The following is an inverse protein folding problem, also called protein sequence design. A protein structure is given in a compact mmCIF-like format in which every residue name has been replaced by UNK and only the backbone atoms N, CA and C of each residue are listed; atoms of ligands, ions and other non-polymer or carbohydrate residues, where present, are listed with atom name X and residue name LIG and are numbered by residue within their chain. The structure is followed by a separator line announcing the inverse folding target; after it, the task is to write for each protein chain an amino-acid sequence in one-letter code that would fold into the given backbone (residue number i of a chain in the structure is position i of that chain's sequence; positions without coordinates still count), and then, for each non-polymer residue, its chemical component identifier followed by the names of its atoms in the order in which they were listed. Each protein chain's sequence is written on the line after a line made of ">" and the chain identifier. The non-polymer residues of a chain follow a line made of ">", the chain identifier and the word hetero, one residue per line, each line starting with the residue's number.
data_IF_386032582491
#
_entry.id   IF_386032582491
#
_cell.length_a   1.000
_cell.length_b   1.000
_cell.length_c   1.000
_cell.angle_alpha   90.00
_cell.angle_beta   90.00
_cell.angle_gamma   90.00
#
_symmetry.space_group_name_H-M   'P 1'
#
loop_
_entity.id
_entity.type
_entity.pdbx_description
1 polymer ?
#
# COMPACT_ATOMS: atom_id res chain seq x y z
N UNK A 1 1.18 8.51 1.08
CA UNK A 1 0.86 7.25 1.30
C UNK A 1 2.40 6.51 1.43
N UNK A 2 2.98 6.13 0.56
CA UNK A 2 4.31 5.19 0.17
C UNK A 2 5.25 5.69 0.79
N UNK A 3 5.85 7.16 0.62
CA UNK A 3 6.15 7.32 1.44
C UNK A 3 6.14 8.11 2.98
N UNK A 4 4.99 7.66 3.38
CA UNK A 4 4.89 7.82 4.87
C UNK A 4 5.38 6.19 5.70
N UNK A 5 4.78 5.18 4.66
CA UNK A 5 5.22 3.95 5.28
C UNK A 5 6.93 3.86 5.04
N UNK A 6 7.53 4.15 3.66
CA UNK A 6 8.89 4.18 3.95
C UNK A 6 9.43 4.60 5.28
N UNK A 7 9.14 5.84 5.67
CA UNK A 7 9.56 7.13 6.33
C UNK A 7 8.83 6.29 8.06
N UNK A 8 7.95 5.26 8.04
CA UNK A 8 7.93 4.80 9.31
C UNK A 8 6.65 5.88 10.00
N UNK A 9 5.70 6.52 9.24
CA UNK A 9 4.65 7.13 9.83
C UNK A 9 3.45 6.86 8.95
N UNK A 10 2.99 5.47 9.78
CA UNK A 10 2.05 4.86 9.64
C UNK A 10 0.87 5.83 9.55
N UNK A 11 0.46 6.43 10.59
CA UNK A 11 -0.80 7.08 10.92
C UNK A 11 -1.05 7.71 9.82
N UNK A 12 0.06 8.65 9.29
CA UNK A 12 0.10 9.57 8.11
C UNK A 12 -0.28 9.34 7.05
N UNK A 13 -0.08 7.34 6.44
CA UNK A 13 -0.17 6.53 5.45
C UNK A 13 -2.20 6.51 5.77
N UNK A 14 -2.37 6.03 6.90
CA UNK A 14 -3.51 5.60 7.11
C UNK A 14 -4.68 6.62 6.27
N UNK A 15 -3.99 8.39 7.07
CA UNK A 15 -4.82 9.60 7.29
C UNK A 15 -4.68 9.92 5.31
N UNK A 16 -3.89 9.88 4.70
CA UNK A 16 -3.98 9.36 3.08
C UNK A 16 -4.19 8.79 2.24
N UNK A 17 -4.77 7.39 2.95
CA UNK A 17 -5.61 6.61 2.10
C UNK A 17 -7.14 6.77 3.03
N UNK A 18 -7.61 7.02 4.04
CA UNK A 18 -8.93 7.76 4.34
C UNK A 18 -9.12 8.90 3.65
N UNK A 19 -8.10 10.30 3.42
CA UNK A 19 -8.68 10.97 2.48
C UNK A 19 -9.14 10.97 0.84
N UNK A 20 -8.26 9.99 0.37
CA UNK A 20 -9.04 9.56 -0.74
C UNK A 20 -10.14 7.79 -1.10
N UNK A 21 -10.15 7.78 0.19
CA UNK A 21 -11.79 6.77 0.48
C UNK A 21 -13.24 8.15 0.71
N UNK A 22 -12.82 8.62 1.28
CA UNK A 22 -13.33 9.94 1.66
C UNK A 22 -14.39 10.72 0.25
N UNK A 23 -13.07 10.87 -0.26
CA UNK A 23 -13.24 11.07 -1.80
C UNK A 23 -13.97 10.72 -2.74
N UNK A 24 -14.23 8.94 -2.33
CA UNK A 24 -15.31 8.37 -3.26
C UNK A 24 -14.19 7.27 -4.18
N UNK A 25 -13.23 7.74 -4.35
CA UNK A 25 -12.14 6.84 -4.81
C UNK A 25 -12.44 5.18 -4.99
N UNK A 26 -12.59 4.58 -6.12
CA UNK A 26 -12.45 3.22 -6.19
C UNK A 26 -11.75 2.66 -5.30
N UNK A 27 -11.76 1.27 -4.55
CA UNK A 27 -10.65 0.44 -3.99
C UNK A 27 -9.93 0.08 -5.16
N UNK A 28 -10.25 -0.06 -6.49
CA UNK A 28 -9.94 -0.57 -7.46
C UNK A 28 -8.96 0.53 -8.29
N UNK A 29 -8.95 1.91 -8.38
CA UNK A 29 -8.62 2.53 -8.91
C UNK A 29 -7.23 3.19 -7.78
N UNK A 30 -7.52 3.15 -6.51
CA UNK A 30 -6.73 3.77 -5.22
C UNK A 30 -5.64 2.40 -5.52
N UNK A 31 -5.57 1.07 -5.51
CA UNK A 31 -4.57 -0.05 -5.42
C UNK A 31 -3.93 0.17 -6.93
N UNK A 32 -4.53 0.32 -8.26
CA UNK A 32 -4.07 0.38 -9.33
C UNK A 32 -2.98 1.22 -9.30
N UNK A 33 -3.41 2.33 -8.57
CA UNK A 33 -2.24 3.58 -8.93
C UNK A 33 -1.19 3.73 -7.69
N UNK A 34 -1.55 2.78 -6.76
CA UNK A 34 -0.75 2.44 -5.79
C UNK A 34 0.41 1.96 -6.27
N UNK A 35 0.10 0.52 -6.85
CA UNK A 35 1.15 -0.50 -8.00
C UNK A 35 1.86 0.52 -9.34
N UNK A 36 1.58 1.40 -9.62
CA UNK A 36 2.36 1.92 -10.74
C UNK A 36 3.11 2.86 -9.81
N UNK A 37 2.69 3.60 -9.04
CA UNK A 37 3.68 4.57 -7.99
C UNK A 37 4.69 3.47 -7.26
N UNK A 38 4.84 2.75 -6.83
CA UNK A 38 5.17 1.97 -6.18
C UNK A 38 6.28 1.17 -6.92
N UNK A 39 6.18 1.01 -8.52
CA UNK A 39 6.76 0.50 -9.77
C UNK A 39 8.27 1.52 -9.67
N UNK A 40 7.56 2.82 -9.88
CA UNK A 40 8.25 3.78 -10.18
C UNK A 40 9.25 4.64 -9.29
N UNK A 41 8.35 4.27 -8.30
CA UNK A 41 9.06 4.67 -6.68
C UNK A 41 10.62 4.50 -6.72
N UNK A 42 11.81 5.47 -6.18
CA UNK A 42 12.96 5.44 -6.16
C UNK A 42 12.73 4.94 -4.53
N UNK A 43 13.35 3.52 -4.59
CA UNK A 43 13.66 2.80 -3.34
C UNK A 43 14.51 1.78 -3.24
N UNK A 44 14.76 0.84 -2.12
CA UNK A 44 15.66 -0.32 -2.44
C UNK A 44 14.91 -1.63 -2.93
N UNK A 45 15.65 -2.20 -4.41
CA UNK A 45 14.79 -3.19 -5.18
C UNK A 45 14.32 -4.05 -4.13
N UNK A 46 14.91 -4.78 -3.33
CA UNK A 46 14.15 -6.10 -2.41
C UNK A 46 13.24 -5.21 -2.07
N UNK A 47 12.79 -4.33 -1.46
CA UNK A 47 11.65 -3.38 -0.63
C UNK A 47 10.56 -3.10 -2.02
N UNK A 48 10.97 -2.70 -2.63
CA UNK A 48 10.22 -2.44 -4.41
C UNK A 48 9.52 -3.73 -4.74
N UNK A 49 10.13 -4.75 -4.38
CA UNK A 49 9.92 -6.25 -5.23
C UNK A 49 8.30 -6.70 -4.45
N UNK A 50 8.67 -6.65 -2.90
CA UNK A 50 7.89 -7.26 -1.64
C UNK A 50 6.78 -6.07 -1.45
N UNK A 51 6.88 -4.82 -1.55
CA UNK A 51 5.77 -3.41 -1.81
C UNK A 51 4.63 -4.34 -3.24
N UNK A 52 5.66 -4.48 -4.26
CA UNK A 52 4.67 -5.09 -5.36
C UNK A 52 3.98 -6.11 -5.67
N UNK A 53 4.28 -7.46 -4.50
CA UNK A 53 3.76 -8.56 -4.37
C UNK A 53 2.68 -8.37 -3.16
N UNK A 54 2.68 -7.39 -2.51
CA UNK A 54 1.70 -7.50 -1.20
C UNK A 54 0.46 -6.38 -2.20
N UNK A 55 0.83 -5.74 -2.70
CA UNK A 55 -0.05 -4.80 -3.93
C UNK A 55 -1.05 -5.87 -4.42
N UNK A 56 -0.53 -6.37 -5.23
CA UNK A 56 -0.91 -7.81 -6.03
C UNK A 56 -1.68 -8.42 -5.27
N UNK A 57 -1.38 -9.02 -3.85
CA UNK A 57 -2.52 -9.84 -3.85
C UNK A 57 -3.31 -9.22 -3.28
N UNK A 58 -3.38 -7.69 -2.23
CA UNK A 58 -4.09 -6.80 -1.96
C UNK A 58 -5.11 -6.70 -3.39
N UNK A 59 -4.67 -6.34 -4.65
CA UNK A 59 -5.43 -6.29 -5.89
C UNK A 59 -5.93 -7.52 -6.13
N UNK A 60 -6.13 -8.65 -6.22
CA UNK A 60 -6.58 -9.87 -6.39
C UNK A 60 -8.10 -10.13 -4.89
N UNK A 61 -7.58 -9.75 -3.85
CA UNK A 61 -8.70 -9.27 -3.15
C UNK A 61 -9.88 -8.78 -3.30
N UNK A 62 -9.30 -7.05 -4.05
CA UNK A 62 -10.23 -6.88 -4.27
C UNK A 62 -11.09 -6.83 -5.46
N UNK A 63 -10.55 -7.25 -6.83
CA UNK A 63 -11.02 -8.32 -7.68
C UNK A 63 -12.33 -9.13 -7.35
N UNK A 64 -11.82 -10.37 -6.32
CA UNK A 64 -12.94 -11.12 -5.87
C UNK A 64 -13.74 -10.38 -4.88
N UNK A 65 -14.10 -8.76 -5.32
CA UNK A 65 -14.99 -8.45 -4.60
C UNK A 65 -14.86 -7.65 -3.00
N UNK A 66 -13.82 -8.19 -2.57
CA UNK A 66 -13.27 -7.83 -0.98
C UNK A 66 -12.44 -6.03 -0.92
N UNK A 67 -13.55 -5.13 -1.49
CA UNK A 67 -12.75 -3.97 -1.33
C UNK A 67 -13.02 -2.70 -0.46
N UNK A 68 -12.83 -3.53 0.43
CA UNK A 68 -13.30 -2.46 2.01
C UNK A 68 -12.41 -1.72 2.20
N UNK A 69 -12.65 -0.33 2.84
CA UNK A 69 -11.43 0.35 3.56
C UNK A 69 -10.33 -0.30 4.43
N UNK A 70 -10.82 -1.22 4.89
CA UNK A 70 -10.16 -2.06 5.91
C UNK A 70 -9.27 -2.77 5.35
N UNK A 71 -9.70 -3.83 3.81
CA UNK A 71 -8.91 -4.08 2.91
C UNK A 71 -7.55 -3.55 2.75
N UNK A 72 -7.79 -2.11 2.60
CA UNK A 72 -6.90 -0.94 2.11
C UNK A 72 -6.25 -0.62 3.30
N UNK A 73 -6.49 -0.60 4.19
CA UNK A 73 -5.48 -0.52 5.61
C UNK A 73 -4.85 -1.54 6.02
N UNK A 74 -5.29 -2.93 5.92
CA UNK A 74 -4.34 -4.19 5.88
C UNK A 74 -3.34 -3.98 5.08
N UNK A 75 -3.80 -3.58 3.78
CA UNK A 75 -2.61 -3.54 2.67
C UNK A 75 -1.25 -2.60 3.39
N UNK A 76 -1.39 -1.39 3.67
CA UNK A 76 -0.44 -0.65 4.44
C UNK A 76 0.24 -0.93 5.76
N UNK A 77 -0.65 -1.79 6.89
CA UNK A 77 0.11 -2.27 7.74
C UNK A 77 0.99 -3.43 6.96
N UNK A 78 0.60 -4.37 6.42
CA UNK A 78 1.15 -5.25 5.43
C UNK A 78 2.84 -4.31 4.85
N UNK A 79 3.13 -3.18 4.12
CA UNK A 79 4.00 -2.70 3.43
C UNK A 79 4.93 -2.13 4.52
N UNK A 80 3.67 -1.42 5.75
CA UNK A 80 5.12 -1.11 6.94
C UNK A 80 6.04 -2.34 7.41
N UNK A 81 5.17 -3.80 7.72
CA UNK A 81 5.91 -4.89 8.12
C UNK A 81 7.36 -5.23 7.20
N UNK A 82 7.12 -5.39 5.62
CA UNK A 82 7.72 -5.42 4.76
C UNK A 82 9.33 -4.29 5.28
N UNK A 83 8.74 -3.03 5.40
CA UNK A 83 9.61 -1.89 5.93
C UNK A 83 10.43 -2.26 6.91
N UNK A 84 9.92 -2.39 8.22
CA UNK A 84 10.69 -3.32 9.11
C UNK A 84 11.28 -4.56 8.72
N UNK A 85 11.36 -5.63 8.13
CA UNK A 85 11.92 -6.54 7.87
C UNK A 85 12.61 -6.14 7.27
N UNK A 86 12.81 -5.48 6.37
CA UNK A 86 14.21 -4.75 5.66
C UNK A 86 14.91 -4.11 6.26
N UNK A 87 14.53 -3.40 7.33
CA UNK A 87 15.52 -2.70 8.00
C UNK A 87 16.77 -3.43 9.15
N UNK A 88 16.02 -4.85 9.16
CA UNK A 88 16.48 -6.15 10.13
C UNK A 88 17.42 -7.00 9.50
N UNK A 89 17.58 -6.77 8.67
CA UNK A 89 18.48 -7.25 7.74
C UNK A 89 19.58 -6.88 6.86
#
# INVERSE_FOLDING_TARGET
>A
MVRNVLEGKFDDACAGLKALYDLGYSPTDIITTLFRIIKNYDMAEYVKLEFLKETGFAHMRICDGVGSYLQMCGLLAKLSLVRETAKAA
#
